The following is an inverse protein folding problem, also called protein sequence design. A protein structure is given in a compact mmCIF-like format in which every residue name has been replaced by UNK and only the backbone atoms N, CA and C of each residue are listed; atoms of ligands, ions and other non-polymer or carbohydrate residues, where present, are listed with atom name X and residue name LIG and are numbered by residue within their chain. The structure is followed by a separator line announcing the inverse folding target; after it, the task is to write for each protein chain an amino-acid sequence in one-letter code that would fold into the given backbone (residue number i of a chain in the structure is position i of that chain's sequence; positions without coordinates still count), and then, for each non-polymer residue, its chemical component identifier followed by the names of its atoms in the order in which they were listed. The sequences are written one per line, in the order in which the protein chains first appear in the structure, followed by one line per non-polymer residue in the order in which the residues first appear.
data_IF_966176187804
#
_entry.id   IF_966176187804
#
_cell.length_a   1.000
_cell.length_b   1.000
_cell.length_c   1.000
_cell.angle_alpha   90.00
_cell.angle_beta   90.00
_cell.angle_gamma   90.00
#
_symmetry.space_group_name_H-M   'P 1'
#
loop_
_entity.id
_entity.type
_entity.pdbx_description
1 polymer ?
#
# COMPACT_ATOMS: atom_id res chain seq x y z
N UNK A 1 -1.79 11.37 -19.34
CA UNK A 1 -0.01 11.70 -18.98
C UNK A 1 0.48 11.23 -17.99
N UNK A 2 0.76 9.74 -17.55
CA UNK A 2 1.18 9.73 -16.03
C UNK A 2 1.69 10.46 -15.69
N UNK A 3 2.21 11.23 -15.09
CA UNK A 3 3.93 12.31 -14.98
C UNK A 3 4.59 11.17 -13.77
N UNK A 4 5.58 10.77 -13.99
CA UNK A 4 5.90 10.46 -13.32
C UNK A 4 6.91 10.80 -11.61
N UNK A 5 6.16 9.74 -10.61
CA UNK A 5 6.78 10.65 -9.51
C UNK A 5 8.03 11.08 -8.87
N UNK A 6 8.13 11.82 -8.85
CA UNK A 6 9.88 12.80 -8.51
C UNK A 6 9.76 13.50 -7.05
N UNK A 7 8.81 13.93 -6.82
CA UNK A 7 8.77 14.52 -5.13
C UNK A 7 8.10 13.38 -3.86
N UNK A 8 7.75 13.98 -2.58
CA UNK A 8 7.91 13.22 -1.71
C UNK A 8 6.38 13.59 -1.62
N UNK A 9 5.84 14.71 -1.88
CA UNK A 9 4.89 15.00 -2.09
C UNK A 9 3.94 14.01 -2.76
N UNK A 10 4.55 13.67 -4.19
CA UNK A 10 3.60 13.25 -5.14
C UNK A 10 3.47 11.66 -4.30
N UNK A 11 4.54 10.94 -3.90
CA UNK A 11 4.66 10.11 -3.12
C UNK A 11 3.36 9.50 -2.07
N UNK A 12 3.40 10.61 -1.26
CA UNK A 12 2.79 10.68 0.09
C UNK A 12 0.91 10.53 -0.63
N UNK A 13 0.92 11.69 -1.68
CA UNK A 13 -0.78 11.71 -2.53
C UNK A 13 -0.91 10.15 -3.17
N UNK A 14 -0.13 9.08 -3.82
CA UNK A 14 -0.27 8.23 -4.55
C UNK A 14 0.00 7.30 -3.38
N UNK A 15 0.33 7.16 -2.11
CA UNK A 15 0.17 6.56 -1.16
C UNK A 15 -0.98 6.58 0.02
N UNK A 16 -1.80 7.70 -0.20
CA UNK A 16 -3.23 7.83 0.14
C UNK A 16 -4.23 7.25 -0.86
N UNK A 17 -3.93 7.41 -2.14
CA UNK A 17 -5.19 6.93 -3.31
C UNK A 17 -5.14 5.14 -3.25
N UNK A 18 -3.37 4.57 -3.31
CA UNK A 18 -3.57 3.12 -3.10
C UNK A 18 -4.20 2.69 -1.98
N UNK A 19 -3.81 3.38 -0.58
CA UNK A 19 -4.24 2.68 0.44
C UNK A 19 -5.74 3.47 0.72
N UNK A 20 -6.57 3.96 -0.02
CA UNK A 20 -7.71 4.33 -0.15
C UNK A 20 -8.72 3.02 -0.90
N UNK A 21 -7.89 2.89 -2.24
CA UNK A 21 -8.55 1.61 -2.63
C UNK A 21 -8.18 0.57 -2.18
N UNK A 22 -7.27 0.09 -1.42
CA UNK A 22 -7.09 -1.34 -0.79
C UNK A 22 -7.75 -1.34 0.09
N UNK A 23 -8.39 -0.24 1.00
CA UNK A 23 -9.04 -0.68 2.03
C UNK A 23 -10.66 -0.46 1.58
N UNK A 24 -11.06 0.30 0.36
CA UNK A 24 -12.26 -0.29 -0.77
C UNK A 24 -12.41 -1.94 -0.90
N UNK A 25 -11.38 -2.43 -1.58
CA UNK A 25 -11.61 -3.46 -1.99
C UNK A 25 -11.89 -4.57 -0.77
N UNK A 26 -11.04 -4.30 0.28
CA UNK A 26 -10.90 -5.13 2.05
C UNK A 26 -12.55 -5.11 2.63
N UNK A 27 -13.18 -3.69 2.70
CA UNK A 27 -14.44 -3.26 2.68
C UNK A 27 -15.57 -4.60 1.64
N UNK A 28 -15.22 -4.16 0.71
CA UNK A 28 -16.04 -5.00 -0.63
C UNK A 28 -15.79 -6.72 -0.65
N UNK A 29 -14.97 -6.98 0.12
CA UNK A 29 -14.87 -8.47 0.51
C UNK A 29 -15.28 -8.59 1.77
N UNK A 30 -15.28 -8.22 2.60
CA UNK A 30 -15.91 -8.21 3.96
C UNK A 30 -17.82 -8.68 3.73
N UNK A 31 -17.67 -7.88 2.66
CA UNK A 31 -19.02 -7.52 2.32
C UNK A 31 -19.93 -8.97 1.93
N UNK A 32 -19.00 -9.89 0.69
CA UNK A 32 -19.37 -11.04 -0.17
C UNK A 32 -19.07 -12.08 0.98
N UNK A 33 -17.64 -12.21 1.83
CA UNK A 33 -17.43 -13.23 2.71
C UNK A 33 -17.54 -12.55 4.21
N UNK A 34 -18.86 -12.82 4.64
CA UNK A 34 -19.36 -12.05 6.23
C UNK A 34 -18.56 -13.59 7.34
N UNK A 35 -18.39 -14.28 6.36
CA UNK A 35 -17.39 -15.42 7.64
C UNK A 35 -15.85 -15.18 7.98
N UNK A 36 -15.30 -14.39 7.22
CA UNK A 36 -14.22 -13.67 6.86
C UNK A 36 -14.16 -12.06 7.62
N UNK A 37 -14.96 -11.39 7.36
CA UNK A 37 -15.02 -10.42 7.11
C UNK A 37 -14.77 -9.59 8.72
N UNK A 38 -14.59 -10.00 9.59
CA UNK A 38 -13.80 -9.38 10.77
C UNK A 38 -12.47 -9.01 9.91
N UNK A 39 -11.56 -9.97 9.61
CA UNK A 39 -10.04 -10.17 9.19
C UNK A 39 -10.08 -9.01 8.06
N UNK A 40 -11.25 -8.81 7.13
CA UNK A 40 -10.95 -8.13 5.95
C UNK A 40 -11.32 -6.62 6.55
N UNK A 41 -12.15 -6.49 7.47
CA UNK A 41 -12.34 -4.96 8.02
C UNK A 41 -11.17 -4.49 9.11
N UNK A 42 -10.54 -5.56 9.61
CA UNK A 42 -9.40 -5.57 10.38
C UNK A 42 -7.94 -4.86 9.71
N UNK A 43 -8.28 -5.65 8.34
CA UNK A 43 -7.03 -5.28 7.51
C UNK A 43 -7.12 -3.80 7.00
N UNK A 44 -8.45 -3.11 6.33
CA UNK A 44 -9.25 -1.94 5.76
C UNK A 44 -8.80 -1.03 6.88
N UNK A 45 -9.40 -1.13 8.25
CA UNK A 45 -8.84 -0.08 9.43
C UNK A 45 -7.68 0.65 9.14
N UNK A 46 -6.56 -0.65 9.41
CA UNK A 46 -5.31 -0.32 9.46
C UNK A 46 -4.35 0.39 8.34
N UNK A 47 -5.36 0.96 7.29
CA UNK A 47 -4.75 1.97 6.46
C UNK A 47 -4.08 3.63 6.96
N UNK A 48 -4.94 3.65 8.28
CA UNK A 48 -5.04 5.00 8.17
C UNK A 48 -3.86 5.25 9.53
N UNK A 49 -3.18 4.11 10.30
CA UNK A 49 -2.37 4.62 10.68
C UNK A 49 -0.89 4.51 9.55
N UNK A 50 -1.13 3.68 8.57
CA UNK A 50 0.00 3.40 7.55
C UNK A 50 0.26 5.08 6.89
N UNK A 51 -0.95 5.91 6.30
CA UNK A 51 -0.24 6.86 5.66
C UNK A 51 -0.41 8.42 6.44
N UNK A 52 -1.31 8.07 8.06
CA UNK A 52 -0.91 9.04 8.67
C UNK A 52 1.03 9.05 9.04
N UNK A 53 1.47 7.88 9.63
CA UNK A 53 2.54 7.65 9.70
C UNK A 53 3.68 8.02 8.72
N UNK A 54 3.55 7.67 7.46
CA UNK A 54 4.13 8.48 6.74
C UNK A 54 4.04 10.27 6.51
N UNK A 55 2.94 10.67 6.68
CA UNK A 55 2.40 12.18 6.21
C UNK A 55 3.56 12.95 7.31
N UNK A 56 3.20 11.91 8.89
CA UNK A 56 3.84 12.76 9.86
C UNK A 56 5.77 12.54 9.69
N UNK A 57 5.77 11.66 9.13
CA UNK A 57 7.36 11.76 8.87
C UNK A 57 7.84 12.79 7.98
N UNK A 58 6.87 12.74 6.93
CA UNK A 58 6.90 13.95 5.41
C UNK A 58 7.00 15.25 6.03
N UNK A 59 5.79 15.73 6.85
CA UNK A 59 5.65 16.65 7.45
C UNK A 59 6.32 17.60 8.31
N UNK A 60 7.16 16.95 9.06
CA UNK A 60 8.73 16.97 9.81
C UNK A 60 9.55 16.95 9.23
N UNK A 61 10.02 16.64 7.96
CA UNK A 61 11.10 17.16 7.03
C UNK A 61 10.95 17.16 6.05
N UNK A 62 9.79 18.47 5.60
CA UNK A 62 9.74 18.45 4.35
C UNK A 62 11.01 19.81 4.10
N UNK A 63 11.52 19.30 2.56
CA UNK A 63 12.79 20.08 2.10
C UNK A 63 13.10 20.47 0.77
N UNK A 64 13.87 20.98 -0.04
CA UNK A 64 13.71 21.04 -1.13
C UNK A 64 14.60 19.61 -1.69
N UNK A 65 15.82 18.87 -0.79
CA UNK A 65 15.79 17.68 -0.83
C UNK A 65 14.84 16.71 -1.60
N UNK A 66 13.16 16.81 -0.83
CA UNK A 66 12.50 15.86 -1.06
C UNK A 66 11.56 16.48 -2.50
N UNK A 67 11.10 17.78 -2.77
CA UNK A 67 10.34 18.71 -3.23
C UNK A 67 11.29 18.83 -4.72
N UNK A 68 12.58 18.80 -4.58
CA UNK A 68 13.65 18.90 -6.01
C UNK A 68 13.31 18.58 -7.05
N UNK A 69 12.42 17.79 -7.14
CA UNK A 69 11.86 16.27 -8.45
C UNK A 69 13.25 15.54 -8.77
N UNK A 70 14.17 15.15 -8.27
CA UNK A 70 15.17 14.45 -8.18
C UNK A 70 15.39 13.49 -6.92
N UNK A 71 14.06 13.36 -6.05
CA UNK A 71 14.18 12.58 -4.94
C UNK A 71 13.80 10.82 -5.47
N UNK A 72 12.96 11.00 -6.32
CA UNK A 72 12.21 9.76 -6.72
C UNK A 72 12.15 9.79 -8.20
N UNK A 73 12.00 8.39 -8.71
CA UNK A 73 12.08 8.16 -9.91
C UNK A 73 11.25 7.01 -9.95
N UNK A 74 9.84 7.11 -10.05
CA UNK A 74 9.19 6.09 -9.69
C UNK A 74 7.49 6.34 -10.78
N UNK A 75 7.48 5.00 -11.49
CA UNK A 75 6.39 5.12 -12.57
C UNK A 75 4.63 4.48 -11.55
N UNK A 76 3.82 5.77 -11.28
CA UNK A 76 2.70 5.15 -10.32
C UNK A 76 2.09 4.00 -11.37
N UNK A 77 1.91 3.59 -12.39
CA UNK A 77 1.44 3.16 -13.15
C UNK A 77 1.42 1.53 -12.75
N UNK A 78 2.83 1.27 -12.34
CA UNK A 78 3.74 0.17 -11.93
C UNK A 78 3.21 -0.39 -10.70
N UNK A 79 2.37 0.63 -9.99
CA UNK A 79 1.72 -0.03 -8.63
C UNK A 79 0.05 -0.08 -8.83
N UNK A 80 -0.81 0.75 -9.75
CA UNK A 80 -1.76 0.39 -9.94
C UNK A 80 -2.40 -1.28 -9.52
N UNK A 81 -2.95 -1.32 -8.41
CA UNK A 81 -3.66 -2.64 -7.68
C UNK A 81 -4.99 -2.57 -8.65
N UNK A 82 -5.34 -4.20 -8.98
CA UNK A 82 -5.86 -4.68 -9.62
C UNK A 82 -7.21 -5.24 -8.77
N UNK A 83 -8.51 -4.39 -8.56
CA UNK A 83 -9.32 -4.27 -7.10
C UNK A 83 -10.70 -5.25 -8.09
N UNK A 84 -10.85 -5.65 -9.05
CA UNK A 84 -11.36 -5.98 -9.83
C UNK A 84 -11.97 -7.00 -9.60
N UNK A 85 -12.88 -7.47 -8.86
CA UNK A 85 -13.78 -9.36 -8.32
C UNK A 85 -14.44 -9.34 -9.17
N UNK A 86 -14.70 -10.27 -10.04
CA UNK A 86 -16.39 -11.06 -11.02
C UNK A 86 -16.62 -11.36 -10.01
N UNK A 87 -18.11 -10.96 -10.03
CA UNK A 87 -19.28 -11.71 -8.79
C UNK A 87 -19.59 -13.35 -8.76
N UNK A 88 -18.94 -13.76 -9.43
CA UNK A 88 -18.69 -14.96 -9.45
C UNK A 88 -17.47 -15.66 -8.58
N UNK A 89 -16.33 -14.80 -8.13
CA UNK A 89 -15.11 -15.16 -7.71
C UNK A 89 -14.93 -16.03 -6.54
N UNK A 90 -14.73 -16.60 -6.24
CA UNK A 90 -14.79 -17.87 -5.32
C UNK A 90 -13.53 -16.93 -3.99
N UNK A 91 -13.49 -17.48 -2.66
CA UNK A 91 -12.66 -16.97 -1.48
C UNK A 91 -11.34 -16.83 -1.86
N UNK A 92 -10.49 -17.83 -2.55
CA UNK A 92 -9.08 -18.66 -2.91
C UNK A 92 -8.93 -17.19 -4.16
N UNK A 93 -10.02 -17.02 -4.97
CA UNK A 93 -9.73 -16.03 -5.90
C UNK A 93 -9.57 -14.44 -5.09
N UNK A 94 -10.30 -14.39 -4.45
CA UNK A 94 -10.32 -13.27 -3.80
C UNK A 94 -8.89 -12.64 -2.80
N UNK A 95 -8.83 -13.80 -2.03
CA UNK A 95 -7.31 -14.39 -1.43
C UNK A 95 -5.85 -13.73 -2.39
N UNK A 96 -6.01 -14.66 -3.40
CA UNK A 96 -5.24 -14.64 -4.31
C UNK A 96 -4.82 -13.09 -4.57
N UNK A 97 -5.72 -12.35 -5.19
CA UNK A 97 -6.18 -10.57 -5.43
C UNK A 97 -5.38 -9.92 -4.49
N UNK A 98 -6.24 -10.04 -2.78
CA UNK A 98 -5.78 -9.46 -1.86
C UNK A 98 -4.11 -9.84 -1.93
N UNK A 99 -3.53 -11.18 -2.04
CA UNK A 99 -2.09 -10.93 -1.87
C UNK A 99 -1.06 -10.68 -2.78
N UNK A 100 -1.89 -10.70 -4.17
CA UNK A 100 -1.41 -9.96 -5.42
C UNK A 100 -1.43 -7.97 -5.50
N UNK A 101 -2.24 -7.96 -4.53
CA UNK A 101 -2.11 -5.84 -4.05
C UNK A 101 -1.26 -5.66 -3.01
N UNK A 102 -1.44 -6.97 -2.29
CA UNK A 102 -0.87 -6.08 -0.88
C UNK A 102 0.88 -6.28 -1.15
N UNK A 103 1.45 -7.74 -2.26
CA UNK A 103 2.78 -7.18 -2.59
C UNK A 103 3.47 -6.23 -3.78
N UNK A 104 2.11 -5.77 -4.61
CA UNK A 104 2.24 -4.48 -5.15
C UNK A 104 2.82 -3.11 -4.19
N UNK A 105 1.82 -2.82 -2.99
CA UNK A 105 1.92 -1.78 -2.07
C UNK A 105 3.24 -2.39 -1.49
N UNK A 106 3.65 -3.34 -1.14
CA UNK A 106 4.71 -3.33 -0.39
C UNK A 106 5.89 -3.48 -0.87
N UNK A 107 6.00 -3.62 -2.13
CA UNK A 107 7.16 -2.92 -3.62
C UNK A 107 7.00 -1.48 -3.27
N UNK A 108 5.50 -0.99 -3.90
CA UNK A 108 5.80 0.53 -3.38
C UNK A 108 6.47 0.86 -2.19
N UNK A 109 6.24 0.70 -1.49
CA UNK A 109 6.78 1.34 -0.08
C UNK A 109 7.95 0.94 0.22
N UNK A 110 9.03 -0.05 -0.67
CA UNK A 110 10.05 -0.31 -0.39
C UNK A 110 11.04 0.23 -1.61
N UNK A 111 10.30 0.56 -2.56
CA UNK A 111 11.13 1.56 -3.63
C UNK A 111 11.04 3.00 -3.48
N UNK A 112 9.98 3.59 -2.94
CA UNK A 112 10.00 4.79 -1.83
C UNK A 112 11.42 4.70 -1.10
N UNK A 113 10.79 4.10 -0.02
CA UNK A 113 12.15 3.86 1.26
C UNK A 113 13.39 4.08 0.70
N UNK A 114 13.83 3.06 -0.89
CA UNK A 114 14.99 2.84 -1.29
C UNK A 114 15.68 3.81 -1.97
N UNK A 115 14.66 5.08 -2.51
CA UNK A 115 15.17 6.21 -3.31
C UNK A 115 15.48 7.00 -2.66
N UNK A 116 14.69 7.08 -1.40
CA UNK A 116 14.40 8.66 -0.33
C UNK A 116 16.05 8.03 0.87
N UNK A 117 16.34 7.13 0.65
CA UNK A 117 17.56 7.05 1.64
C UNK A 117 18.39 7.37 2.10
N UNK A 118 18.44 7.89 1.25
CA UNK A 118 19.89 9.37 1.40
C UNK A 118 19.17 10.65 1.38
N UNK A 119 18.35 10.96 1.61
CA UNK A 119 17.78 12.46 1.75
C UNK A 119 17.64 12.73 3.53
N UNK A 120 16.58 12.25 3.93
CA UNK A 120 16.66 12.23 5.59
C UNK A 120 16.14 11.18 5.52
N UNK A 121 16.63 10.30 7.24
CA UNK A 121 16.33 8.96 7.49
C UNK A 121 14.72 9.21 7.67
N UNK A 122 13.94 9.86 7.74
CA UNK A 122 12.37 10.04 8.94
C UNK A 122 11.74 9.38 7.69
N UNK A 123 11.74 9.84 6.36
CA UNK A 123 10.42 9.67 5.43
C UNK A 123 11.35 7.93 4.93
N UNK A 124 12.38 7.16 4.58
CA UNK A 124 12.28 5.89 4.35
C UNK A 124 12.47 5.17 5.44
N UNK A 125 12.43 5.70 6.95
CA UNK A 125 12.09 4.31 7.94
C UNK A 125 10.64 4.45 8.09
N UNK A 126 9.98 5.70 8.01
CA UNK A 126 8.69 5.54 7.82
C UNK A 126 7.59 4.41 7.14
N UNK A 127 8.48 4.20 5.56
CA UNK A 127 8.13 3.40 4.98
C UNK A 127 8.43 2.12 4.48
N UNK A 128 9.93 1.85 5.48
CA UNK A 128 10.13 0.59 5.40
C UNK A 128 9.31 0.29 6.78
N UNK A 129 8.78 0.63 7.75
CA UNK A 129 7.83 0.34 8.79
C UNK A 129 6.42 0.07 8.28
N UNK A 130 5.80 0.85 7.03
CA UNK A 130 4.96 0.16 6.61
C UNK A 130 5.00 -1.10 5.79
N UNK A 131 5.91 -1.16 4.84
CA UNK A 131 6.34 -2.17 3.92
C UNK A 131 5.93 -3.18 5.21
N UNK A 132 7.00 -3.34 6.45
CA UNK A 132 7.07 -4.19 7.19
C UNK A 132 5.71 -5.08 7.70
N UNK A 133 5.56 -4.36 8.52
CA UNK A 133 3.42 -4.15 8.80
C UNK A 133 2.46 -4.73 7.79
N UNK A 134 2.65 -4.55 6.07
CA UNK A 134 2.33 -4.66 5.55
C UNK A 134 2.64 -6.57 5.16
N UNK A 135 4.10 -6.55 4.92
CA UNK A 135 4.76 -8.18 5.01
C UNK A 135 3.93 -9.36 5.66
N UNK A 136 3.89 -8.70 7.25
CA UNK A 136 3.34 -9.68 8.50
C UNK A 136 1.58 -9.77 7.72
N UNK A 137 1.19 -9.07 7.05
CA UNK A 137 -0.53 -9.54 6.69
C UNK A 137 -0.37 -10.66 5.52
N UNK A 138 0.61 -10.79 4.48
CA UNK A 138 0.72 -12.07 3.92
C UNK A 138 0.70 -13.34 4.38
N UNK A 139 0.72 -13.40 5.58
CA UNK A 139 1.00 -14.36 6.46
C UNK A 139 -0.55 -15.12 7.18
N UNK A 140 -1.51 -13.83 6.87
CA UNK A 140 -2.94 -13.73 7.61
C UNK A 140 -3.50 -13.95 6.10
N UNK A 141 -3.42 -13.51 4.82
CA UNK A 141 -4.03 -13.96 3.72
C UNK A 141 -3.63 -15.12 2.67
N UNK A 142 -2.02 -15.83 2.87
CA UNK A 142 -1.77 -16.70 2.37
C UNK A 142 -3.05 -18.55 2.63
N UNK A 143 -3.32 -18.36 4.01
CA UNK A 143 -4.21 -19.43 4.44
C UNK A 143 -5.68 -19.26 3.80
N UNK A 144 -6.08 -18.40 2.87
CA UNK A 144 -7.13 -17.79 2.28
C UNK A 144 -7.31 -18.63 0.92
N UNK A 145 -5.97 -18.37 0.10
CA UNK A 145 -5.24 -19.31 -0.90
C UNK A 145 -4.73 -20.57 -1.12
N UNK A 146 -4.27 -20.81 0.02
CA UNK A 146 -4.10 -22.73 0.01
C UNK A 146 -5.64 -23.19 0.44
N UNK A 147 -6.06 -24.02 -0.33
CA UNK A 147 -7.37 -24.67 -0.01
C UNK A 147 -7.30 -25.46 0.86
N UNK A 148 -8.29 -25.65 1.72
CA UNK A 148 -8.46 -27.17 2.71
C UNK A 148 -8.80 -27.91 1.29
#
# INVERSE_FOLDING_TARGET
MAMNINTCSQVVSLARELEQQAAGFYQELARRWPQKGELFLALAKDKENYVTLVERAYYGVISDAYEGCFAFDMDPEAYSINIDLPEGASLSEAGAAALAMEEKLIGFYREAARQSKSLMADVPRAMELVAKKRAERLGKLRPLVEKV
#
